data_IF_058173369608
#
_entry.id   IF_058173369608
#
_cell.length_a   1.000
_cell.length_b   1.000
_cell.length_c   1.000
_cell.angle_alpha   90.00
_cell.angle_beta   90.00
_cell.angle_gamma   90.00
#
_symmetry.space_group_name_H-M   'P 1'
#
loop_
_entity.id
_entity.type
_entity.pdbx_description
1 polymer ?
#
# COMPACT_ATOMS: atom_id res chain seq x y z
N UNK A 1 -49.05 -25.12 2.30
CA UNK A 1 -48.70 -24.14 2.92
C UNK A 1 -47.51 -24.51 4.29
N UNK A 2 -46.33 -24.27 4.03
CA UNK A 2 -45.36 -25.04 5.26
C UNK A 2 -45.46 -24.09 6.22
N UNK A 3 -46.15 -24.39 7.16
CA UNK A 3 -46.29 -23.76 8.89
C UNK A 3 -44.75 -23.43 9.29
N UNK A 4 -43.85 -22.21 9.88
CA UNK A 4 -42.25 -21.82 10.58
C UNK A 4 -43.13 -23.05 12.01
N UNK A 5 -42.07 -23.71 12.45
CA UNK A 5 -41.82 -24.50 13.70
C UNK A 5 -42.50 -26.25 13.57
N UNK A 6 -43.14 -26.17 12.41
CA UNK A 6 -43.73 -27.63 12.08
C UNK A 6 -42.72 -28.86 11.51
N UNK A 7 -43.12 -29.63 12.06
CA UNK A 7 -42.61 -30.75 11.30
C UNK A 7 -42.95 -31.63 10.61
N UNK A 8 -42.90 -31.69 9.11
CA UNK A 8 -43.54 -32.69 8.16
C UNK A 8 -42.66 -33.99 7.64
N UNK A 9 -43.75 -35.06 7.15
CA UNK A 9 -42.96 -35.76 6.66
C UNK A 9 -43.81 -36.20 5.15
N UNK A 10 -42.97 -36.94 3.98
CA UNK A 10 -43.49 -36.83 2.57
C UNK A 10 -43.80 -38.38 2.81
N UNK A 11 -44.93 -39.09 2.53
CA UNK A 11 -45.47 -40.27 2.25
C UNK A 11 -46.08 -40.82 0.73
N UNK A 12 -45.68 -41.28 0.38
CA UNK A 12 -45.85 -41.70 -1.46
C UNK A 12 -45.71 -42.77 -1.49
N UNK A 13 -46.60 -43.39 -2.47
CA UNK A 13 -47.09 -44.96 -2.86
C UNK A 13 -45.22 -45.19 -3.34
N UNK A 14 -45.19 -46.45 -3.30
CA UNK A 14 -44.02 -47.39 -4.19
C UNK A 14 -44.06 -46.93 -5.85
N UNK A 15 -42.35 -46.64 -6.00
CA UNK A 15 -42.30 -45.75 -7.09
C UNK A 15 -42.80 -43.97 -7.45
N UNK A 16 -43.15 -43.37 -6.28
CA UNK A 16 -42.66 -41.99 -6.64
C UNK A 16 -41.63 -41.51 -6.06
N UNK A 17 -40.79 -41.08 -6.86
CA UNK A 17 -39.65 -40.68 -6.33
C UNK A 17 -39.57 -39.58 -5.04
N UNK A 18 -39.97 -39.43 -4.07
CA UNK A 18 -39.91 -38.75 -3.04
C UNK A 18 -38.27 -38.02 -2.92
N UNK A 19 -37.53 -38.89 -3.18
CA UNK A 19 -35.96 -38.00 -3.42
C UNK A 19 -35.97 -36.98 -4.28
N UNK A 20 -37.11 -37.53 -5.53
CA UNK A 20 -37.00 -36.45 -6.94
C UNK A 20 -37.36 -34.92 -6.09
N UNK A 21 -38.86 -34.96 -5.69
CA UNK A 21 -39.67 -34.13 -4.98
C UNK A 21 -38.05 -32.73 -4.01
N UNK A 22 -37.71 -34.04 -3.06
CA UNK A 22 -36.89 -33.09 -2.17
C UNK A 22 -35.85 -32.39 -3.15
N UNK A 23 -34.85 -33.00 -3.93
CA UNK A 23 -33.85 -32.67 -5.09
C UNK A 23 -34.78 -30.88 -5.56
N UNK A 24 -36.07 -30.94 -5.90
CA UNK A 24 -36.75 -29.98 -6.64
C UNK A 24 -37.08 -28.67 -5.54
N UNK A 25 -36.63 -29.33 -4.42
CA UNK A 25 -37.54 -28.19 -3.27
C UNK A 25 -35.61 -27.56 -3.30
N UNK A 26 -34.62 -28.74 -3.23
CA UNK A 26 -33.43 -28.12 -2.44
C UNK A 26 -32.96 -27.10 -3.53
N UNK A 27 -33.26 -27.40 -4.47
CA UNK A 27 -32.41 -26.48 -5.98
C UNK A 27 -33.56 -25.17 -6.13
N UNK A 28 -34.69 -25.01 -5.25
CA UNK A 28 -35.19 -23.85 -5.10
C UNK A 28 -36.51 -23.46 -6.65
N UNK A 29 -36.15 -24.82 -6.87
CA UNK A 29 -37.53 -25.05 -8.81
C UNK A 29 -38.88 -24.62 -8.42
N UNK A 30 -39.25 -24.75 -6.65
CA UNK A 30 -40.64 -24.13 -6.51
C UNK A 30 -40.39 -22.60 -5.57
N UNK A 31 -41.12 -21.85 -5.65
CA UNK A 31 -40.86 -20.43 -4.89
C UNK A 31 -41.10 -20.72 -3.55
N UNK A 32 -39.99 -20.18 -3.03
CA UNK A 32 -39.43 -20.12 -1.75
C UNK A 32 -38.81 -18.71 -1.42
N UNK A 33 -39.01 -18.14 -0.33
CA UNK A 33 -38.68 -17.04 -0.13
C UNK A 33 -37.08 -16.67 0.02
N UNK A 34 -36.30 -15.60 -0.39
CA UNK A 34 -34.46 -15.96 0.01
C UNK A 34 -34.30 -15.99 0.99
N UNK A 35 -34.86 -15.36 2.45
CA UNK A 35 -34.80 -15.49 3.26
C UNK A 35 -34.28 -16.91 4.19
N UNK A 36 -35.01 -17.72 3.89
CA UNK A 36 -35.29 -19.31 4.21
C UNK A 36 -34.12 -20.03 3.39
N UNK A 37 -33.22 -20.29 4.67
CA UNK A 37 -31.96 -21.35 4.23
C UNK A 37 -32.47 -22.70 4.40
N UNK A 38 -31.81 -23.53 3.11
CA UNK A 38 -32.60 -24.48 2.72
C UNK A 38 -31.29 -25.97 2.90
N UNK A 39 -31.18 -26.69 3.79
CA UNK A 39 -29.88 -27.23 4.02
C UNK A 39 -30.18 -28.57 3.42
N UNK A 40 -29.89 -29.51 2.60
CA UNK A 40 -30.10 -30.90 1.89
C UNK A 40 -29.53 -32.13 2.30
N UNK A 41 -29.19 -32.82 2.28
CA UNK A 41 -28.92 -33.94 2.99
C UNK A 41 -28.49 -35.13 1.76
N UNK A 42 -28.29 -35.85 1.18
CA UNK A 42 -27.84 -37.03 0.45
C UNK A 42 -27.90 -38.09 1.05
N UNK A 43 -28.47 -38.69 0.23
CA UNK A 43 -28.78 -41.04 0.93
C UNK A 43 -26.91 -41.15 0.66
N UNK A 44 -26.39 -40.91 0.09
CA UNK A 44 -24.91 -41.65 -0.43
C UNK A 44 -24.39 -40.37 -0.63
N UNK A 45 -23.37 -39.99 0.60
CA UNK A 45 -22.15 -39.72 0.65
C UNK A 45 -20.99 -40.54 0.35
N UNK A 46 -20.23 -40.36 -0.62
CA UNK A 46 -19.22 -40.89 -1.09
C UNK A 46 -18.22 -40.30 0.12
N UNK A 47 -17.49 -41.62 0.58
CA UNK A 47 -16.65 -41.06 1.85
C UNK A 47 -15.03 -40.67 1.05
N UNK A 48 -14.48 -39.56 1.40
CA UNK A 48 -12.79 -39.69 0.89
C UNK A 48 -12.08 -39.80 2.51
N UNK A 49 -10.79 -39.34 2.35
CA UNK A 49 -9.77 -39.52 3.68
C UNK A 49 -9.84 -38.70 4.57
N UNK A 50 -10.49 -37.32 4.30
CA UNK A 50 -10.95 -36.79 5.43
C UNK A 50 -11.53 -36.98 6.50
N UNK A 51 -10.94 -36.70 7.82
CA UNK A 51 -11.49 -37.20 9.12
C UNK A 51 -13.01 -36.43 9.49
N UNK A 52 -13.64 -37.24 10.19
CA UNK A 52 -14.66 -36.46 10.36
C UNK A 52 -14.73 -35.38 10.92
N UNK A 53 -13.98 -35.09 11.72
CA UNK A 53 -14.08 -33.46 12.79
C UNK A 53 -13.65 -32.45 11.41
N UNK A 54 -13.05 -32.90 10.66
CA UNK A 54 -12.36 -31.82 9.30
C UNK A 54 -13.21 -31.89 8.64
N UNK A 55 -14.09 -32.81 8.04
CA UNK A 55 -15.38 -32.41 7.01
C UNK A 55 -16.22 -31.83 7.77
N UNK A 56 -16.69 -32.03 9.30
CA UNK A 56 -17.48 -31.03 9.51
C UNK A 56 -16.88 -29.25 9.76
N UNK A 57 -15.77 -29.08 9.88
CA UNK A 57 -15.12 -27.73 9.91
C UNK A 57 -15.24 -27.50 8.88
N UNK A 58 -14.70 -27.73 7.96
CA UNK A 58 -14.81 -27.14 6.55
C UNK A 58 -16.37 -26.71 6.09
N UNK A 59 -17.34 -27.36 7.06
CA UNK A 59 -18.34 -27.06 6.46
C UNK A 59 -18.74 -25.19 7.24
N UNK A 60 -17.99 -24.76 8.14
CA UNK A 60 -17.85 -23.29 8.31
C UNK A 60 -17.33 -22.70 7.41
N UNK A 61 -17.94 -22.50 6.30
CA UNK A 61 -17.13 -21.34 5.26
C UNK A 61 -16.98 -20.09 6.02
N UNK A 62 -16.96 -19.71 6.99
CA UNK A 62 -16.62 -18.03 7.90
C UNK A 62 -15.57 -18.72 8.17
N UNK A 63 -14.70 -19.75 8.62
CA UNK A 63 -13.72 -19.73 9.70
C UNK A 63 -12.27 -20.03 8.19
N UNK A 64 -12.63 -20.80 7.61
CA UNK A 64 -11.81 -20.80 5.79
C UNK A 64 -11.58 -19.34 5.63
N UNK A 65 -12.79 -18.34 5.21
CA UNK A 65 -12.50 -16.94 5.06
C UNK A 65 -11.86 -15.99 5.43
N UNK A 66 -11.74 -15.90 7.25
CA UNK A 66 -11.57 -15.50 8.06
C UNK A 66 -9.68 -16.21 7.95
N UNK A 67 -9.40 -16.88 7.93
CA UNK A 67 -7.98 -17.60 7.77
C UNK A 67 -7.53 -17.24 6.37
N UNK A 68 -8.27 -16.92 5.31
CA UNK A 68 -7.59 -16.31 4.30
C UNK A 68 -6.94 -15.29 4.45
N UNK A 69 -8.26 -14.26 5.08
CA UNK A 69 -8.18 -12.98 5.27
C UNK A 69 -6.31 -12.48 6.39
N UNK A 70 -6.83 -13.50 7.69
CA UNK A 70 -5.71 -13.17 8.19
C UNK A 70 -3.93 -13.74 7.15
N UNK A 71 -4.39 -14.72 6.37
CA UNK A 71 -3.42 -15.19 5.75
C UNK A 71 -2.23 -13.40 4.82
N UNK A 72 -3.57 -13.01 4.22
CA UNK A 72 -3.05 -12.17 2.95
C UNK A 72 -2.99 -10.74 3.74
N UNK A 73 -3.09 -10.20 5.40
CA UNK A 73 -3.10 -9.26 5.40
C UNK A 73 -1.51 -9.75 6.59
N UNK A 74 -1.29 -10.82 6.93
CA UNK A 74 0.39 -10.90 6.99
C UNK A 74 1.28 -11.01 5.99
N UNK A 75 1.01 -11.46 5.23
CA UNK A 75 1.79 -11.40 3.87
C UNK A 75 2.18 -9.75 3.57
N UNK A 76 0.74 -8.50 3.40
CA UNK A 76 0.56 -7.38 3.68
C UNK A 76 2.11 -6.73 4.61
N UNK A 77 1.70 -6.96 5.66
CA UNK A 77 2.31 -6.34 7.20
C UNK A 77 3.86 -7.05 6.38
N UNK A 78 4.09 -8.15 5.81
CA UNK A 78 5.55 -8.29 5.94
C UNK A 78 6.38 -7.46 4.99
N UNK A 79 5.49 -7.12 3.65
CA UNK A 79 5.55 -6.41 2.39
C UNK A 79 6.32 -4.52 3.08
N UNK A 80 5.25 -4.13 4.14
CA UNK A 80 5.15 -3.09 4.51
C UNK A 80 6.73 -3.41 5.87
N UNK A 81 7.29 -4.06 6.29
CA UNK A 81 8.55 -3.89 6.91
C UNK A 81 9.10 -4.06 6.29
N UNK A 82 9.30 -4.69 4.66
CA UNK A 82 10.50 -4.49 4.20
C UNK A 82 10.91 -3.52 3.34
N UNK A 83 9.78 -2.56 2.94
CA UNK A 83 9.64 -1.31 2.90
C UNK A 83 10.01 -0.59 3.77
N UNK A 84 9.79 -0.54 5.11
CA UNK A 84 10.34 0.16 5.72
C UNK A 84 12.04 0.11 6.38
N UNK A 85 12.44 -0.74 6.13
CA UNK A 85 13.88 -1.38 5.76
C UNK A 85 14.56 -0.64 4.64
N UNK A 86 14.28 -0.66 3.56
CA UNK A 86 14.41 -0.19 2.48
C UNK A 86 14.51 1.36 2.44
N UNK A 87 13.50 1.89 2.98
CA UNK A 87 13.32 3.74 3.28
C UNK A 87 14.28 4.10 4.31
N UNK A 88 14.63 3.30 5.51
CA UNK A 88 15.46 3.84 6.53
C UNK A 88 16.96 3.78 5.44
N UNK A 89 17.45 2.49 5.39
CA UNK A 89 18.88 2.62 4.64
C UNK A 89 18.59 3.47 3.52
N UNK A 90 17.86 3.75 2.95
CA UNK A 90 17.89 5.11 2.09
C UNK A 90 18.17 6.35 2.18
N UNK A 91 17.28 6.54 3.51
CA UNK A 91 17.69 7.65 4.20
C UNK A 91 19.31 7.92 4.53
N UNK A 92 19.82 7.29 5.32
CA UNK A 92 20.65 7.25 6.22
C UNK A 92 21.68 7.16 4.57
N UNK A 93 22.08 6.95 3.59
CA UNK A 93 22.85 6.77 2.66
C UNK A 93 22.61 8.54 1.98
N UNK A 94 21.26 9.03 1.76
CA UNK A 94 21.44 10.33 0.78
C UNK A 94 21.42 11.18 1.94
N UNK A 95 21.50 11.08 3.71
CA UNK A 95 21.83 11.93 4.78
C UNK A 95 23.16 11.78 4.82
N UNK A 96 24.30 10.68 4.56
CA UNK A 96 25.74 10.82 4.60
C UNK A 96 26.15 11.75 3.19
N UNK A 97 25.61 11.69 1.99
CA UNK A 97 25.69 11.64 0.82
C UNK A 97 25.82 13.80 0.84
N UNK A 98 24.82 14.12 1.87
CA UNK A 98 24.48 15.70 1.51
C UNK A 98 24.45 16.50 2.54
N UNK A 99 24.66 15.84 3.92
CA UNK A 99 25.28 16.38 5.10
C UNK A 99 26.83 16.41 5.17
N UNK A 100 27.63 14.77 5.01
CA UNK A 100 28.86 14.87 5.34
C UNK A 100 29.12 14.79 6.58
N UNK A 101 27.93 14.44 7.20
CA UNK A 101 27.54 14.07 8.31
C UNK A 101 28.54 12.75 9.27
N UNK A 102 28.96 12.71 10.15
CA UNK A 102 29.55 10.83 10.88
C UNK A 102 28.17 10.66 11.60
N UNK A 103 28.29 9.52 12.17
CA UNK A 103 26.96 8.69 12.57
C UNK A 103 26.92 9.62 14.07
N UNK A 104 27.57 9.85 15.07
CA UNK A 104 27.25 10.91 16.04
C UNK A 104 26.53 11.93 15.39
N UNK A 105 27.06 12.46 14.88
CA UNK A 105 26.19 14.23 14.00
C UNK A 105 24.75 13.59 13.70
N UNK A 106 24.91 12.36 13.10
CA UNK A 106 23.04 12.11 13.12
C UNK A 106 21.67 11.81 13.70
N UNK A 107 22.66 11.27 15.29
CA UNK A 107 21.42 11.30 16.34
C UNK A 107 21.42 12.83 17.17
N UNK A 108 22.13 14.02 16.62
CA UNK A 108 22.23 14.92 17.30
C UNK A 108 20.64 15.95 17.23
N UNK A 109 20.27 16.48 18.19
CA UNK A 109 19.05 17.58 17.96
C UNK A 109 19.57 18.54 16.80
N UNK A 110 18.82 18.88 15.88
CA UNK A 110 18.97 20.01 14.86
C UNK A 110 19.29 21.41 15.49
N UNK A 111 18.66 21.53 16.31
CA UNK A 111 19.45 22.75 17.34
C UNK A 111 20.63 23.27 17.23
N UNK A 112 21.34 21.72 17.39
CA UNK A 112 22.67 22.02 17.99
C UNK A 112 23.63 22.66 16.56
N UNK A 113 22.93 22.21 15.33
CA UNK A 113 23.89 23.00 14.20
C UNK A 113 23.41 23.90 13.83
N UNK A 114 24.42 24.17 12.49
CA UNK A 114 24.13 25.77 11.76
C UNK A 114 23.16 25.81 11.35
N UNK A 115 22.83 27.34 10.71
CA UNK A 115 21.48 27.31 9.68
C UNK A 115 21.83 26.64 8.40
N UNK A 116 23.15 27.05 7.92
CA UNK A 116 23.46 26.21 6.75
C UNK A 116 22.90 24.79 7.09
N UNK A 117 23.42 24.36 7.76
CA UNK A 117 23.20 22.73 8.29
C UNK A 117 21.42 21.94 8.27
N UNK A 118 21.12 22.84 8.87
CA UNK A 118 19.45 22.75 9.11
C UNK A 118 18.92 23.09 7.82
N UNK A 119 19.68 23.91 6.65
CA UNK A 119 19.12 23.89 5.66
C UNK A 119 18.95 22.97 4.78
N UNK A 120 20.07 22.28 4.49
CA UNK A 120 20.66 21.04 4.03
C UNK A 120 20.01 19.64 4.30
N UNK A 121 19.98 20.05 6.03
CA UNK A 121 18.75 18.98 6.35
C UNK A 121 17.35 18.63 6.26
N UNK A 122 16.79 19.83 5.49
CA UNK A 122 15.49 20.19 4.92
C UNK A 122 15.31 19.65 3.46
N UNK A 123 16.65 20.03 2.80
CA UNK A 123 16.69 19.90 1.54
C UNK A 123 16.74 17.72 1.62
N UNK A 124 17.58 17.59 1.94
CA UNK A 124 17.62 16.01 2.59
C UNK A 124 16.15 15.26 2.64
N UNK A 125 15.46 16.13 3.36
CA UNK A 125 13.87 15.83 3.88
C UNK A 125 13.45 16.06 2.70
N UNK A 126 13.22 16.51 2.01
CA UNK A 126 12.22 17.53 0.29
C UNK A 126 12.44 16.25 -0.30
N UNK A 127 14.20 16.02 -0.46
CA UNK A 127 14.58 15.02 -1.76
C UNK A 127 14.29 13.54 -1.17
N UNK A 128 13.94 12.82 -0.30
CA UNK A 128 13.47 11.86 0.34
C UNK A 128 12.09 11.92 -0.05
N UNK A 129 11.57 12.34 -0.63
CA UNK A 129 10.12 12.24 -0.74
C UNK A 129 9.88 12.32 -2.30
N UNK A 130 10.93 12.19 -2.75
CA UNK A 130 11.16 12.38 -4.67
C UNK A 130 10.10 13.52 -4.98
N UNK A 131 9.88 14.39 -4.66
CA UNK A 131 8.56 15.66 -5.11
C UNK A 131 8.38 15.39 -6.66
N UNK A 132 7.66 15.20 -7.06
CA UNK A 132 6.94 16.09 -8.94
C UNK A 132 7.85 17.66 -9.16
N UNK A 133 7.95 18.28 -8.48
CA UNK A 133 8.19 19.83 -8.41
C UNK A 133 8.91 19.95 -7.01
N UNK A 134 9.93 20.59 -7.11
CA UNK A 134 11.27 21.05 -6.26
C UNK A 134 10.95 22.70 -6.29
N UNK A 135 10.83 23.14 -5.02
CA UNK A 135 11.29 25.23 -5.47
C UNK A 135 12.17 25.34 -4.51
N UNK A 136 13.36 26.01 -4.64
CA UNK A 136 13.88 26.56 -3.64
C UNK A 136 13.89 27.69 -3.44
N UNK A 137 14.13 28.67 -3.26
CA UNK A 137 14.42 30.17 -2.80
C UNK A 137 16.09 30.52 -1.71
N UNK A 138 16.66 30.90 -2.64
CA UNK A 138 17.97 31.44 -2.28
C UNK A 138 18.73 30.50 -1.50
N UNK A 139 19.40 29.15 -2.24
CA UNK A 139 20.31 28.20 -1.53
C UNK A 139 21.49 28.61 -1.44
N UNK A 140 21.71 29.23 0.14
CA UNK A 140 23.06 30.18 0.66
C UNK A 140 24.36 29.00 0.33
N UNK A 141 24.42 28.42 0.10
CA UNK A 141 25.75 27.41 0.23
C UNK A 141 26.40 26.27 -0.98
N UNK A 142 26.88 26.93 -1.71
CA UNK A 142 27.95 26.47 -2.73
C UNK A 142 28.03 25.44 -2.77
N UNK A 143 29.25 24.82 -1.60
CA UNK A 143 28.81 22.93 -1.20
C UNK A 143 27.71 22.11 -1.20
N UNK A 144 26.31 22.82 -0.57
CA UNK A 144 25.21 22.43 -0.99
C UNK A 144 24.70 22.10 -2.18
N UNK A 145 25.06 23.20 -3.30
CA UNK A 145 25.03 23.13 -4.52
C UNK A 145 25.79 22.00 -5.39
N UNK A 146 26.48 21.82 -5.08
CA UNK A 146 27.72 21.06 -6.20
C UNK A 146 27.14 20.12 -5.37
N UNK A 147 26.22 19.35 -4.63
CA UNK A 147 26.16 17.83 -3.94
C UNK A 147 24.81 17.77 -4.83
N UNK A 148 23.82 19.14 -4.21
CA UNK A 148 22.81 18.66 -4.66
C UNK A 148 22.40 18.73 -6.52
N UNK A 149 23.66 19.59 -7.28
CA UNK A 149 23.24 19.46 -8.56
C UNK A 149 23.75 18.18 -9.16
N UNK A 150 24.62 17.36 -8.55
CA UNK A 150 25.31 15.56 -8.59
C UNK A 150 23.93 15.00 -8.56
N UNK A 151 23.30 15.32 -7.07
CA UNK A 151 22.44 14.42 -6.74
C UNK A 151 21.02 14.64 -8.04
N UNK A 152 20.60 15.73 -8.31
CA UNK A 152 19.34 15.79 -9.09
C UNK A 152 19.80 15.72 -10.96
N UNK A 153 20.85 15.29 -11.22
CA UNK A 153 21.16 15.17 -12.25
C UNK A 153 20.40 13.69 -13.14
N UNK A 154 20.13 12.79 -11.91
CA UNK A 154 19.33 11.79 -11.94
C UNK A 154 17.90 11.63 -11.67
N UNK A 155 17.17 12.49 -11.48
CA UNK A 155 16.27 12.73 -10.51
C UNK A 155 15.31 13.66 -12.40
N UNK A 156 14.00 12.57 -11.82
CA UNK A 156 12.77 13.14 -12.71
C UNK A 156 11.88 13.98 -13.00
N UNK A 157 12.30 14.62 -11.16
CA UNK A 157 11.44 16.00 -11.35
C UNK A 157 11.78 17.19 -12.08
N UNK A 158 10.61 17.70 -11.58
CA UNK A 158 11.02 19.49 -12.00
C UNK A 158 11.27 20.53 -10.92
N UNK A 159 12.75 20.87 -11.46
CA UNK A 159 13.37 21.85 -10.11
C UNK A 159 12.70 23.44 -10.72
N UNK A 160 12.33 24.37 -9.74
CA UNK A 160 12.14 25.51 -10.06
C UNK A 160 12.74 25.95 -9.01
N UNK A 161 14.02 27.03 -9.33
CA UNK A 161 14.78 27.86 -8.44
C UNK A 161 15.18 29.10 -8.48
N UNK A 162 14.87 30.12 -7.65
CA UNK A 162 14.65 31.36 -7.31
C UNK A 162 15.99 31.39 -6.83
N UNK A 163 17.08 32.51 -7.23
CA UNK A 163 18.36 32.77 -6.70
C UNK A 163 18.25 34.80 -7.02
N UNK A 164 19.07 35.24 -5.83
CA UNK A 164 19.15 36.54 -6.12
C UNK A 164 20.59 36.54 -6.13
N UNK A 165 21.83 36.43 -6.95
CA UNK A 165 23.19 36.59 -6.86
C UNK A 165 23.51 37.44 -8.12
N UNK A 166 23.58 38.66 -8.31
CA UNK A 166 24.13 39.61 -8.84
C UNK A 166 25.69 39.60 -9.92
N UNK A 167 26.33 38.22 -9.26
CA UNK A 167 27.59 38.69 -9.56
C UNK A 167 27.84 37.35 -10.57
N UNK A 168 27.70 38.33 -11.79
CA UNK A 168 28.45 37.95 -13.37
C UNK A 168 28.62 38.86 -14.88
N UNK A 169 29.01 40.14 -13.98
CA UNK A 169 29.27 41.20 -15.30
C UNK A 169 28.87 41.17 -17.18
N UNK A 170 27.89 41.66 -17.22
CA UNK A 170 27.74 42.25 -18.00
C UNK A 170 26.68 43.39 -17.99
N UNK A 171 27.00 44.96 -18.28
CA UNK A 171 26.74 45.92 -19.47
C UNK A 171 25.23 46.16 -18.24
N UNK A 172 24.80 47.34 -18.42
CA UNK A 172 23.58 47.97 -17.57
C UNK A 172 22.47 47.95 -18.30
N UNK A 173 21.87 46.76 -18.52
CA UNK A 173 20.16 46.92 -19.24
C UNK A 173 19.78 45.69 -19.28
N UNK A 174 19.19 45.17 -17.48
CA UNK A 174 18.17 44.67 -17.88
C UNK A 174 17.83 44.18 -16.36
N UNK A 175 16.58 44.01 -16.29
CA UNK A 175 16.16 43.65 -14.93
C UNK A 175 15.90 41.85 -15.39
N UNK A 176 16.99 41.22 -15.30
CA UNK A 176 17.30 39.57 -15.45
C UNK A 176 16.38 38.66 -14.44
N UNK A 177 15.22 38.81 -14.49
CA UNK A 177 14.59 37.23 -13.61
C UNK A 177 15.55 36.02 -14.08
N UNK A 178 15.95 35.57 -13.88
CA UNK A 178 16.48 34.28 -14.55
C UNK A 178 15.84 33.18 -14.35
N UNK A 179 14.70 33.14 -14.73
CA UNK A 179 13.89 31.64 -14.74
C UNK A 179 14.69 30.35 -15.31
N UNK A 180 15.79 30.07 -14.67
CA UNK A 180 16.63 28.42 -14.89
C UNK A 180 15.76 27.28 -14.40
N UNK A 181 15.22 27.13 -15.83
CA UNK A 181 14.43 25.86 -15.79
C UNK A 181 15.86 25.07 -16.10
N UNK A 182 16.65 24.60 -14.93
CA UNK A 182 17.78 23.64 -15.03
C UNK A 182 17.00 22.21 -15.21
N UNK A 183 17.49 21.48 -16.34
CA UNK A 183 16.69 20.08 -16.42
C UNK A 183 15.22 19.83 -16.79
N UNK A 184 14.44 20.15 -17.74
CA UNK A 184 13.52 19.44 -18.48
C UNK A 184 14.88 17.90 -19.36
N UNK A 185 14.74 17.09 -19.35
CA UNK A 185 14.88 16.15 -19.81
C UNK A 185 13.74 15.46 -20.46
N UNK A 186 13.59 15.57 -21.96
CA UNK A 186 12.76 15.32 -23.02
C UNK A 186 11.29 14.11 -22.58
#
# INVERSE_FOLDING_TARGET
MLAHGRRYGIISRNGVDKLTQLRHIAVRDVPIPEHITILFVEQEIIGDDTIAMDSVLKADGWCDQLLCKKASLNACLAALASCLLLGTRRLVQVQRAGLGSSEVDQQRPTKSFSGGWRMRSALVRVLFDKPVLLLLDEPFDLGALAWLKDHLQTWEGTLLVVSHDRSSNSTPAARTTTMGLLLSHP
#
